data_IF_172749640539
#
_entry.id   IF_172749640539
#
_cell.length_a   1.000
_cell.length_b   1.000
_cell.length_c   1.000
_cell.angle_alpha   90.00
_cell.angle_beta   90.00
_cell.angle_gamma   90.00
#
_symmetry.space_group_name_H-M   'P 1'
#
loop_
_entity.id
_entity.type
_entity.pdbx_description
1 polymer ?
#
# COMPACT_ATOMS: atom_id res chain seq x y z
N UNK A 1 -16.16 -21.92 -0.37
CA UNK A 1 -14.31 -21.89 -0.44
C UNK A 1 -14.27 -20.95 0.93
N UNK A 2 -13.62 -21.10 2.11
CA UNK A 2 -13.44 -20.21 2.62
C UNK A 2 -12.00 -19.54 2.30
N UNK A 3 -11.60 -18.27 1.90
CA UNK A 3 -10.26 -17.59 1.72
C UNK A 3 -9.69 -17.21 2.33
N UNK A 4 -8.69 -18.29 3.08
CA UNK A 4 -7.89 -17.88 4.12
C UNK A 4 -6.72 -17.22 4.41
N UNK A 5 -6.69 -16.00 3.14
CA UNK A 5 -5.82 -15.49 2.75
C UNK A 5 -6.49 -13.97 3.15
N UNK A 6 -5.92 -12.72 3.81
CA UNK A 6 -5.59 -11.83 4.57
C UNK A 6 -4.78 -10.93 3.65
N UNK A 7 -5.21 -9.97 2.65
CA UNK A 7 -5.26 -8.97 1.89
C UNK A 7 -4.94 -7.62 2.62
N UNK A 8 -3.98 -7.39 2.83
CA UNK A 8 -3.48 -6.32 3.68
C UNK A 8 -3.02 -5.07 2.33
N UNK A 9 -3.60 -4.16 2.19
CA UNK A 9 -3.56 -2.80 1.58
C UNK A 9 -2.71 -1.97 2.50
N UNK A 10 -1.22 -1.64 1.99
CA UNK A 10 -0.18 -0.02 2.44
C UNK A 10 -0.63 0.47 1.57
N UNK A 11 -1.28 1.10 1.87
CA UNK A 11 -1.66 2.85 1.90
C UNK A 11 -0.99 4.00 2.24
N UNK A 12 0.49 3.96 0.85
CA UNK A 12 1.39 4.90 0.71
C UNK A 12 0.74 6.01 0.06
N UNK A 13 0.59 7.71 0.97
CA UNK A 13 0.37 8.44 -0.04
C UNK A 13 1.29 8.98 -1.37
N UNK A 14 1.27 9.34 -2.12
CA UNK A 14 1.73 9.23 -3.30
C UNK A 14 3.05 10.30 -3.39
N UNK A 15 3.00 11.37 -2.47
CA UNK A 15 4.04 12.18 -2.19
C UNK A 15 4.96 11.00 -1.55
N UNK A 16 5.12 10.69 -0.64
CA UNK A 16 6.00 9.66 -0.07
C UNK A 16 6.35 8.82 -0.94
N UNK A 17 5.42 8.55 -1.59
CA UNK A 17 6.27 7.51 -2.95
C UNK A 17 7.41 7.94 -3.33
N UNK A 18 6.84 9.46 -4.33
CA UNK A 18 7.58 10.19 -4.93
C UNK A 18 8.97 10.61 -4.20
N UNK A 19 9.12 11.21 -3.03
CA UNK A 19 10.37 11.05 -2.10
C UNK A 19 11.71 10.17 -2.57
N UNK A 20 10.97 8.81 -2.43
CA UNK A 20 11.78 7.71 -2.35
C UNK A 20 11.99 6.80 -3.38
N UNK A 21 11.19 7.29 -4.75
CA UNK A 21 11.52 6.71 -5.64
C UNK A 21 12.91 6.90 -6.88
N UNK A 22 13.65 5.61 -7.09
CA UNK A 22 14.26 6.20 -8.32
C UNK A 22 13.69 5.73 -9.62
N UNK A 23 13.54 7.19 -10.11
CA UNK A 23 12.69 6.70 -11.42
C UNK A 23 13.25 6.00 -12.77
N UNK A 24 14.59 5.78 -12.40
CA UNK A 24 15.62 5.56 -13.32
C UNK A 24 15.68 4.18 -13.61
N UNK A 25 14.83 3.41 -12.45
CA UNK A 25 15.11 1.82 -12.36
C UNK A 25 13.45 1.41 -12.82
N UNK A 26 12.28 2.30 -12.70
CA UNK A 26 11.06 1.70 -13.11
C UNK A 26 10.58 2.28 -14.18
N UNK A 27 10.15 1.43 -15.24
CA UNK A 27 9.38 1.61 -16.31
C UNK A 27 8.48 2.60 -16.62
N UNK A 28 7.44 2.11 -15.77
CA UNK A 28 6.18 2.38 -15.24
C UNK A 28 6.21 3.95 -15.10
N UNK A 29 7.18 4.20 -14.65
CA UNK A 29 7.40 6.03 -13.84
C UNK A 29 8.59 7.07 -14.35
N UNK A 30 8.78 6.39 -15.94
CA UNK A 30 9.88 6.94 -17.14
C UNK A 30 8.79 8.47 -17.15
N UNK A 31 7.66 8.08 -17.24
CA UNK A 31 7.08 9.67 -17.45
C UNK A 31 6.58 10.48 -16.59
N UNK A 32 7.17 10.38 -15.91
CA UNK A 32 7.20 11.62 -14.11
C UNK A 32 6.53 11.25 -13.01
N UNK A 33 6.40 11.93 -11.91
CA UNK A 33 6.02 12.27 -11.09
C UNK A 33 4.44 11.88 -11.27
N UNK A 34 4.07 12.73 -12.17
CA UNK A 34 2.31 13.07 -12.26
C UNK A 34 1.57 11.22 -12.83
N UNK A 35 2.45 10.52 -13.03
CA UNK A 35 2.41 9.32 -13.68
C UNK A 35 2.14 8.64 -12.14
N UNK A 36 2.67 8.59 -11.24
CA UNK A 36 2.39 8.27 -9.85
C UNK A 36 1.24 8.33 -9.00
N UNK A 37 1.02 9.89 -8.86
CA UNK A 37 -0.05 10.08 -9.27
C UNK A 37 -1.62 9.76 -9.57
N UNK A 38 -1.38 9.85 -11.25
CA UNK A 38 -2.76 8.89 -12.00
C UNK A 38 -2.77 7.41 -11.55
N UNK A 39 -1.59 6.83 -11.80
CA UNK A 39 -1.68 5.53 -11.45
C UNK A 39 -2.36 4.95 -9.65
N UNK A 40 -2.33 5.78 -8.98
CA UNK A 40 -2.83 5.64 -7.50
C UNK A 40 -4.18 6.15 -7.30
N UNK A 41 -4.49 6.96 -8.29
CA UNK A 41 -6.18 7.28 -8.39
C UNK A 41 -6.65 6.06 -9.03
N UNK A 42 -5.92 5.74 -9.94
CA UNK A 42 -6.71 4.43 -10.63
C UNK A 42 -7.12 2.91 -10.13
N UNK A 43 -6.08 3.41 -9.15
CA UNK A 43 -5.75 1.97 -8.45
C UNK A 43 -6.28 2.10 -7.41
N UNK A 44 -6.17 3.08 -6.51
CA UNK A 44 -7.14 2.99 -5.08
C UNK A 44 -8.26 2.68 -4.83
N UNK A 45 -9.30 2.94 -5.82
CA UNK A 45 -10.54 1.64 -5.22
C UNK A 45 -10.62 0.65 -6.15
N UNK A 46 -9.37 -0.26 -6.51
CA UNK A 46 -9.60 -1.63 -6.22
C UNK A 46 -8.49 -1.94 -5.02
N UNK A 47 -7.70 -1.51 -4.56
CA UNK A 47 -7.17 -1.74 -3.51
C UNK A 47 -8.07 -1.56 -2.21
N UNK A 48 -8.45 -0.65 -2.15
CA UNK A 48 -9.98 -0.78 -0.93
C UNK A 48 -11.16 -1.44 -1.29
N UNK A 49 -11.23 -2.07 -2.33
CA UNK A 49 -12.30 -3.09 -2.58
C UNK A 49 -12.34 -4.69 -2.16
N UNK A 50 -10.90 -4.86 -2.75
CA UNK A 50 -10.11 -6.28 -2.53
C UNK A 50 -9.63 -6.21 -0.92
N UNK A 51 -8.91 -5.21 0.09
CA UNK A 51 -8.35 -5.20 1.14
C UNK A 51 -8.94 -5.73 2.03
N UNK A 52 -8.44 -6.60 2.71
CA UNK A 52 -9.51 -7.14 4.62
C UNK A 52 -8.98 -6.03 5.28
N UNK A 53 -7.36 -5.28 5.28
CA UNK A 53 -7.15 -4.76 5.86
C UNK A 53 -6.50 -3.50 5.46
N UNK A 54 -6.58 -2.23 5.43
CA UNK A 54 -6.19 -0.73 5.24
C UNK A 54 -5.10 -0.67 6.26
N UNK A 55 -3.93 0.11 5.86
CA UNK A 55 -2.64 0.52 6.90
C UNK A 55 -1.83 1.32 6.32
N UNK A 56 -2.01 2.51 6.77
CA UNK A 56 -1.26 4.29 6.60
C UNK A 56 0.18 3.59 6.35
N UNK A 57 0.82 4.06 5.44
CA UNK A 57 2.12 4.17 5.31
C UNK A 57 2.60 5.03 5.33
N UNK A 58 2.22 6.27 5.86
CA UNK A 58 2.73 7.81 6.01
C UNK A 58 4.32 7.99 6.67
N UNK A 59 4.57 6.31 7.57
CA UNK A 59 5.81 7.45 8.48
C UNK A 59 7.21 6.08 8.07
N UNK A 60 7.33 5.36 9.37
CA UNK A 60 8.32 4.46 9.29
C UNK A 60 8.51 3.61 8.99
N UNK A 61 9.05 2.35 8.41
CA UNK A 61 9.43 0.94 8.15
C UNK A 61 8.58 0.65 9.16
N UNK A 62 9.05 0.43 10.52
CA UNK A 62 8.96 0.22 11.56
C UNK A 62 7.20 0.60 12.29
N UNK A 63 7.04 1.46 11.78
CA UNK A 63 5.50 2.25 12.18
C UNK A 63 4.65 1.28 11.14
N UNK A 64 4.73 0.88 10.21
CA UNK A 64 4.36 0.35 8.98
C UNK A 64 4.03 -1.67 9.68
N UNK A 65 5.13 -2.03 9.78
CA UNK A 65 5.23 -3.29 10.51
C UNK A 65 4.39 -3.50 11.57
N UNK A 66 4.54 -2.59 12.78
CA UNK A 66 3.95 -2.70 13.85
C UNK A 66 2.15 -2.36 13.66
N UNK A 67 2.05 -1.46 12.98
CA UNK A 67 0.37 -1.36 12.60
C UNK A 67 0.10 -2.76 11.55
N UNK A 68 0.39 -3.13 10.88
CA UNK A 68 0.32 -4.78 9.89
C UNK A 68 -0.03 -5.90 11.14
N UNK A 69 1.08 -6.11 12.12
CA UNK A 69 1.32 -6.89 13.33
C UNK A 69 -0.18 -6.86 14.13
N UNK A 70 -0.68 -5.60 14.45
CA UNK A 70 -1.52 -5.10 15.67
C UNK A 70 -2.78 -5.46 14.21
N UNK A 71 -2.96 -5.01 13.30
CA UNK A 71 -3.98 -5.52 12.77
C UNK A 71 -4.43 -6.64 12.58
N UNK A 72 -3.78 -7.21 12.22
CA UNK A 72 -3.69 -9.04 11.72
C UNK A 72 -3.49 -10.02 12.59
N UNK A 73 -2.88 -9.57 13.95
CA UNK A 73 -3.23 -10.66 14.90
C UNK A 73 -4.39 -10.93 15.20
N UNK A 74 -5.72 -10.13 15.47
CA UNK A 74 -6.82 -10.77 15.69
C UNK A 74 -7.75 -11.64 14.40
N UNK A 75 -7.09 -11.71 12.99
CA UNK A 75 -7.59 -12.52 12.73
C UNK A 75 -6.89 -13.83 12.38
N UNK A 76 -5.81 -14.09 12.93
CA UNK A 76 -5.09 -15.39 13.30
C UNK A 76 -5.44 -16.32 14.64
N UNK A 77 -5.63 -15.51 15.27
CA UNK A 77 -6.12 -15.82 16.48
C UNK A 77 -7.95 -16.24 16.89
N UNK A 78 -8.53 -16.22 15.76
CA UNK A 78 -10.32 -16.91 15.43
C UNK A 78 -10.13 -18.43 14.87
#
# INVERSE_FOLDING_TARGET
MKQNSIIVFLNRPPEKIIEDIDIKTRPLLREGRDKVFTLYNERLHLYKKYCDIEVLNDKTLDDAVNEIIKRVIPYISS
#
